data_IF_665458881221
#
_entry.id   IF_665458881221
#
_cell.length_a   1.000
_cell.length_b   1.000
_cell.length_c   1.000
_cell.angle_alpha   90.00
_cell.angle_beta   90.00
_cell.angle_gamma   90.00
#
_symmetry.space_group_name_H-M   'P 1'
#
loop_
_entity.id
_entity.type
_entity.pdbx_description
1 polymer ?
#
# COMPACT_ATOMS: atom_id res chain seq x y z
N UNK A 1 5.65 -14.87 -45.37
CA UNK A 1 5.41 -14.95 -43.20
C UNK A 1 6.78 -15.32 -43.00
N UNK A 2 7.68 -14.17 -43.27
CA UNK A 2 9.32 -14.23 -42.52
C UNK A 2 9.98 -14.49 -41.27
N UNK A 3 10.10 -15.49 -40.27
CA UNK A 3 10.00 -16.00 -38.97
C UNK A 3 11.70 -15.13 -38.81
N UNK A 4 12.03 -14.12 -38.12
CA UNK A 4 13.07 -13.27 -38.06
C UNK A 4 13.59 -13.44 -37.07
N UNK A 5 13.98 -15.17 -36.24
CA UNK A 5 14.84 -15.32 -35.23
C UNK A 5 16.22 -15.75 -35.58
N UNK A 6 17.12 -15.07 -35.01
CA UNK A 6 18.53 -15.77 -35.08
C UNK A 6 18.19 -17.07 -33.74
N UNK A 7 18.93 -17.99 -34.24
CA UNK A 7 19.14 -19.53 -33.49
C UNK A 7 20.47 -19.73 -33.71
N UNK A 8 21.09 -20.04 -32.24
CA UNK A 8 22.71 -20.88 -31.66
C UNK A 8 22.40 -21.78 -30.67
N UNK A 9 22.42 -22.73 -31.13
CA UNK A 9 22.80 -23.90 -29.75
C UNK A 9 20.98 -24.31 -29.51
N UNK A 10 19.66 -24.00 -30.32
CA UNK A 10 18.57 -24.67 -29.88
C UNK A 10 18.61 -23.69 -28.88
N UNK A 11 18.71 -22.48 -28.18
CA UNK A 11 18.28 -21.27 -27.66
C UNK A 11 17.38 -20.33 -28.70
N UNK A 12 16.55 -20.08 -28.51
CA UNK A 12 16.10 -19.01 -29.24
C UNK A 12 16.57 -17.82 -28.72
N UNK A 13 17.52 -16.64 -29.12
CA UNK A 13 18.02 -15.99 -28.29
C UNK A 13 17.12 -14.58 -27.78
N UNK A 14 16.48 -14.35 -28.99
CA UNK A 14 15.65 -13.05 -29.06
C UNK A 14 13.79 -14.13 -29.46
N UNK A 15 13.36 -13.90 -28.84
CA UNK A 15 11.99 -14.47 -29.16
C UNK A 15 11.03 -12.80 -29.58
N UNK A 16 10.51 -12.92 -31.02
CA UNK A 16 10.31 -11.18 -31.11
C UNK A 16 9.47 -10.59 -30.04
N UNK A 17 8.96 -11.09 -29.09
CA UNK A 17 8.49 -10.61 -27.71
C UNK A 17 9.03 -10.07 -27.17
N UNK A 18 10.60 -10.00 -26.67
CA UNK A 18 11.52 -9.16 -26.67
C UNK A 18 12.10 -8.13 -26.95
N UNK A 19 11.39 -8.21 -28.31
CA UNK A 19 12.30 -6.49 -28.50
C UNK A 19 10.77 -5.30 -29.06
N UNK A 20 9.42 -6.02 -28.10
CA UNK A 20 8.13 -5.26 -27.77
C UNK A 20 8.13 -4.64 -26.71
N UNK A 21 9.04 -5.56 -25.47
CA UNK A 21 9.31 -4.67 -24.29
C UNK A 21 9.53 -3.07 -24.09
N UNK A 22 8.19 -2.61 -23.84
CA UNK A 22 8.71 -1.35 -23.46
C UNK A 22 9.60 -1.30 -22.47
N UNK A 23 11.06 0.02 -23.26
CA UNK A 23 11.91 0.27 -22.46
C UNK A 23 12.06 0.52 -20.83
N UNK A 24 10.76 1.10 -20.27
CA UNK A 24 10.57 1.66 -18.99
C UNK A 24 10.75 -0.13 -18.22
N UNK A 25 9.87 -1.47 -18.67
CA UNK A 25 9.09 -2.16 -18.00
C UNK A 25 10.59 -3.11 -18.23
N UNK A 26 11.66 -2.74 -19.25
CA UNK A 26 12.63 -3.70 -19.21
C UNK A 26 14.19 -3.16 -18.37
N UNK A 27 13.84 -1.76 -17.56
CA UNK A 27 14.89 -1.96 -17.01
C UNK A 27 14.75 -2.29 -14.93
N UNK A 28 15.77 -2.16 -14.53
CA UNK A 28 15.66 -3.14 -13.03
C UNK A 28 14.68 -2.03 -12.42
N UNK A 29 13.87 -2.57 -11.90
CA UNK A 29 12.65 -2.35 -11.09
C UNK A 29 13.15 -0.41 -9.76
N UNK A 30 14.23 -0.52 -9.37
CA UNK A 30 14.76 1.01 -9.05
C UNK A 30 14.86 1.72 -10.10
N UNK A 31 15.24 2.29 -10.97
CA UNK A 31 15.49 2.79 -12.14
C UNK A 31 14.18 3.33 -13.04
N UNK A 32 13.25 2.31 -12.79
CA UNK A 32 11.83 2.54 -13.38
C UNK A 32 11.17 3.21 -12.26
N UNK A 33 11.64 3.28 -11.03
CA UNK A 33 10.56 3.87 -10.03
C UNK A 33 11.28 5.25 -9.86
N UNK A 34 12.86 5.55 -10.17
CA UNK A 34 13.39 6.40 -10.28
C UNK A 34 12.90 7.37 -11.08
N UNK A 35 12.65 7.06 -12.13
CA UNK A 35 11.65 7.80 -13.48
C UNK A 35 10.59 7.80 -13.29
N UNK A 36 9.71 7.28 -12.48
CA UNK A 36 8.33 8.01 -11.92
C UNK A 36 8.81 8.65 -11.36
N UNK A 37 9.78 8.65 -10.16
CA UNK A 37 9.94 9.81 -9.16
C UNK A 37 9.66 11.22 -9.80
N UNK A 38 10.27 11.55 -10.77
CA UNK A 38 10.85 12.78 -11.36
C UNK A 38 9.21 13.30 -12.43
N UNK A 39 8.22 12.14 -12.24
CA UNK A 39 6.69 12.60 -12.92
C UNK A 39 5.94 13.80 -11.69
N UNK A 40 5.44 14.98 -12.61
CA UNK A 40 4.73 15.34 -11.54
C UNK A 40 2.98 14.25 -11.22
N UNK A 41 2.21 15.18 -10.63
CA UNK A 41 1.18 13.89 -9.95
C UNK A 41 0.00 13.60 -10.96
N UNK A 42 -0.09 14.75 -11.87
CA UNK A 42 -0.91 14.34 -13.28
C UNK A 42 -0.39 13.46 -13.84
N UNK A 43 1.12 13.77 -14.53
CA UNK A 43 1.61 12.59 -15.86
C UNK A 43 1.60 11.49 -14.51
N UNK A 44 1.99 11.25 -13.49
CA UNK A 44 2.14 9.96 -12.64
C UNK A 44 0.83 9.10 -12.63
N UNK A 45 -0.39 9.77 -12.82
CA UNK A 45 -1.50 8.94 -13.10
C UNK A 45 -1.98 8.90 -14.32
N UNK A 46 -1.37 9.41 -15.08
CA UNK A 46 -1.50 9.34 -17.05
C UNK A 46 -0.54 7.64 -16.78
N UNK A 47 0.55 8.04 -16.48
CA UNK A 47 1.55 6.87 -16.42
C UNK A 47 1.09 5.40 -15.76
N UNK A 48 0.17 5.62 -14.68
CA UNK A 48 -0.48 4.56 -14.00
C UNK A 48 -1.67 3.84 -14.98
N UNK A 49 -2.54 4.57 -15.82
CA UNK A 49 -3.15 4.15 -16.70
C UNK A 49 -3.10 3.78 -17.98
N UNK A 50 -1.90 3.96 -18.32
CA UNK A 50 -0.88 3.58 -20.02
C UNK A 50 -1.11 1.97 -19.93
N UNK A 51 -0.49 1.37 -19.21
CA UNK A 51 -0.14 0.13 -18.81
C UNK A 51 -0.48 -0.82 -17.48
N UNK A 52 -1.04 -2.06 -17.45
CA UNK A 52 -1.12 -2.76 -16.27
C UNK A 52 0.08 -2.92 -15.66
N UNK A 53 1.12 -2.90 -16.14
CA UNK A 53 2.49 -3.54 -15.74
C UNK A 53 2.90 -2.23 -15.07
N UNK A 54 2.95 -0.75 -15.56
CA UNK A 54 3.43 0.25 -15.20
C UNK A 54 2.74 0.61 -13.69
N UNK A 55 1.16 0.72 -13.65
CA UNK A 55 0.93 0.50 -12.43
C UNK A 55 1.05 -0.79 -11.29
N UNK A 56 1.56 -1.59 -11.78
CA UNK A 56 2.09 -2.66 -10.93
C UNK A 56 3.24 -2.12 -10.22
N UNK A 57 4.23 -2.05 -11.11
CA UNK A 57 5.84 -1.21 -10.65
C UNK A 57 5.33 0.30 -9.91
N UNK A 58 4.58 1.19 -9.95
CA UNK A 58 4.35 2.34 -9.24
C UNK A 58 4.08 1.68 -7.69
N UNK A 59 2.69 0.91 -7.95
CA UNK A 59 2.15 0.49 -7.21
C UNK A 59 3.07 0.07 -6.12
N UNK A 60 3.91 -0.89 -6.26
CA UNK A 60 5.21 -1.80 -5.44
C UNK A 60 6.18 -0.71 -4.94
N UNK A 61 6.26 0.31 -4.86
CA UNK A 61 6.90 1.44 -4.62
C UNK A 61 6.28 2.65 -3.35
N UNK A 62 6.49 2.24 -2.24
CA UNK A 62 5.49 2.79 -1.12
C UNK A 62 5.53 4.40 -1.44
N UNK A 63 6.33 4.78 -1.61
CA UNK A 63 6.38 6.64 -1.96
C UNK A 63 5.73 6.97 -3.03
N UNK A 64 5.94 6.55 -4.42
CA UNK A 64 4.84 6.66 -5.80
C UNK A 64 3.65 6.54 -5.58
N UNK A 65 3.28 4.93 -4.52
CA UNK A 65 1.80 4.84 -4.99
C UNK A 65 1.46 5.85 -3.72
N UNK A 66 1.93 6.23 -2.46
CA UNK A 66 1.78 6.97 -1.38
C UNK A 66 1.23 8.44 -2.26
N UNK A 67 1.72 8.99 -3.21
CA UNK A 67 1.60 10.15 -4.01
C UNK A 67 0.55 10.03 -5.07
N UNK A 68 0.52 8.85 -5.70
CA UNK A 68 -0.76 8.84 -6.66
C UNK A 68 -2.51 8.70 -5.68
N UNK A 69 -2.08 7.86 -4.29
CA UNK A 69 -3.54 8.07 -3.69
C UNK A 69 -3.58 9.37 -3.15
N UNK A 70 -2.49 10.18 -2.76
CA UNK A 70 -2.87 11.34 -2.41
C UNK A 70 -3.83 12.59 -3.52
N UNK A 71 -2.99 11.87 -4.60
CA UNK A 71 -3.56 13.05 -6.00
C UNK A 71 -5.08 12.31 -6.11
N UNK A 72 -5.49 11.19 -6.61
CA UNK A 72 -7.05 10.75 -6.12
C UNK A 72 -7.68 11.17 -5.30
N UNK A 73 -7.23 11.46 -4.17
CA UNK A 73 -7.88 11.71 -2.79
C UNK A 73 -8.12 13.47 -2.93
N UNK A 74 -7.49 14.23 -3.28
CA UNK A 74 -7.32 15.55 -3.62
C UNK A 74 -8.01 16.29 -4.84
N UNK A 75 -8.37 14.94 -5.77
CA UNK A 75 -9.23 14.90 -7.67
C UNK A 75 -10.80 14.87 -6.84
N UNK A 76 -11.15 13.54 -5.79
CA UNK A 76 -12.20 13.23 -5.35
C UNK A 76 -12.49 13.93 -3.79
N UNK A 77 -12.28 15.24 -3.63
CA UNK A 77 -11.99 15.76 -2.56
C UNK A 77 -12.72 17.28 -2.89
N UNK A 78 -12.11 17.57 -4.07
CA UNK A 78 -11.88 18.73 -4.75
C UNK A 78 -11.15 19.94 -4.75
N UNK A 79 -10.23 19.65 -3.89
CA UNK A 79 -8.91 20.50 -2.98
C UNK A 79 -8.19 19.76 -2.29
N UNK A 80 -6.85 20.09 -2.35
CA UNK A 80 -5.46 19.73 -1.72
C UNK A 80 -5.54 19.78 -0.01
N UNK A 81 -5.81 21.31 0.10
CA UNK A 81 -6.11 21.23 1.04
C UNK A 81 -7.11 20.39 2.11
N UNK A 82 -8.72 20.19 1.81
CA UNK A 82 -9.02 18.97 2.08
C UNK A 82 -8.47 17.55 2.27
N UNK A 83 -7.79 17.10 0.94
CA UNK A 83 -7.19 15.96 1.27
C UNK A 83 -5.88 15.86 2.29
N UNK A 84 -4.89 17.11 2.11
CA UNK A 84 -4.12 16.93 3.71
C UNK A 84 -4.94 16.77 4.94
N UNK A 85 -5.93 17.66 4.45
CA UNK A 85 -6.84 17.42 6.51
C UNK A 85 -7.56 15.75 6.73
N UNK A 86 -7.82 15.35 5.76
CA UNK A 86 -8.54 14.12 6.04
C UNK A 86 -7.54 13.43 5.68
N UNK A 87 -5.88 13.19 5.23
CA UNK A 87 -4.65 12.31 5.78
C UNK A 87 -4.54 12.81 7.24
N UNK A 88 -4.40 14.04 7.80
CA UNK A 88 -3.84 14.10 8.75
C UNK A 88 -4.50 13.44 9.91
N UNK A 89 -6.14 13.69 9.91
CA UNK A 89 -7.54 13.35 10.88
C UNK A 89 -7.24 11.04 10.68
N UNK A 90 -6.66 11.09 9.72
CA UNK A 90 -6.76 9.23 9.68
C UNK A 90 -5.63 9.24 10.66
N UNK A 91 -4.47 9.49 10.55
CA UNK A 91 -3.45 9.70 11.15
C UNK A 91 -3.28 9.75 13.16
N UNK A 92 -4.98 10.28 12.89
CA UNK A 92 -4.70 10.11 14.49
C UNK A 92 -5.50 9.10 14.80
N UNK A 93 -4.61 8.21 15.55
CA UNK A 93 -5.40 6.86 16.07
C UNK A 93 -7.04 7.43 16.82
N UNK A 94 -7.23 6.06 16.51
CA UNK A 94 -8.59 6.22 17.63
C UNK A 94 -8.20 6.67 18.84
N UNK A 95 -7.67 7.35 19.53
CA UNK A 95 -6.87 7.33 20.81
C UNK A 95 -8.12 6.92 22.11
N UNK A 96 -9.50 7.04 21.60
CA UNK A 96 -10.52 7.13 22.56
C UNK A 96 -10.57 4.96 22.93
N UNK A 97 -9.92 4.34 22.16
CA UNK A 97 -10.93 2.81 21.88
C UNK A 97 -9.93 2.47 22.97
N UNK A 98 -8.30 2.45 23.43
CA UNK A 98 -7.48 1.55 23.98
C UNK A 98 -7.18 2.25 25.18
N UNK A 99 -8.15 2.11 26.44
CA UNK A 99 -7.56 2.61 27.39
C UNK A 99 -8.58 1.31 28.42
N UNK A 100 -7.52 0.95 28.77
CA UNK A 100 -7.80 -0.13 29.98
C UNK A 100 -8.44 0.51 31.30
N UNK A 101 -9.31 1.60 31.27
CA UNK A 101 -10.05 2.58 32.42
C UNK A 101 -11.13 2.17 32.64
N UNK A 102 -11.66 1.89 33.70
CA UNK A 102 -13.07 2.09 34.08
C UNK A 102 -13.67 3.43 33.60
N UNK A 103 -14.52 2.80 33.30
CA UNK A 103 -15.52 4.30 33.05
C UNK A 103 -15.75 4.63 34.04
N UNK A 104 -16.21 6.58 34.08
CA UNK A 104 -16.19 7.15 35.17
C UNK A 104 -17.91 6.73 35.71
N UNK A 105 -17.79 6.72 37.10
CA UNK A 105 -19.21 6.24 37.32
C UNK A 105 -19.25 4.47 37.77
N UNK A 106 -18.14 3.63 37.14
CA UNK A 106 -17.89 2.05 37.41
C UNK A 106 -17.13 2.08 38.36
N UNK A 107 -17.09 1.50 39.54
CA UNK A 107 -16.49 1.11 40.69
C UNK A 107 -16.26 -0.47 40.90
N UNK A 108 -16.77 -1.24 40.10
CA UNK A 108 -16.19 -2.94 40.35
C UNK A 108 -15.48 -2.90 39.03
N UNK A 109 -14.32 -3.54 39.20
CA UNK A 109 -12.76 -4.36 38.67
C UNK A 109 -13.53 -5.60 38.01
N UNK A 110 -14.37 -5.40 37.01
CA UNK A 110 -15.07 -7.09 36.68
C UNK A 110 -13.38 -7.74 35.66
N UNK A 111 -12.68 -8.81 36.45
CA UNK A 111 -11.80 -9.30 35.24
C UNK A 111 -12.45 -10.06 34.55
N UNK A 112 -12.07 -10.02 33.47
CA UNK A 112 -11.96 -11.13 31.97
C UNK A 112 -12.52 -10.38 30.76
N UNK A 113 -12.29 -9.58 30.26
CA UNK A 113 -12.41 -9.70 28.35
C UNK A 113 -11.16 -10.58 28.12
N UNK A 114 -11.91 -12.03 27.85
CA UNK A 114 -11.04 -12.61 27.02
C UNK A 114 -10.92 -12.54 25.40
N UNK A 115 -9.93 -11.51 24.81
CA UNK A 115 -9.86 -11.59 23.50
C UNK A 115 -9.25 -12.45 22.69
N UNK A 116 -9.93 -13.45 22.55
CA UNK A 116 -9.42 -14.25 21.44
C UNK A 116 -8.41 -13.63 20.21
N UNK A 117 -7.82 -13.29 19.88
CA UNK A 117 -6.94 -12.71 18.53
C UNK A 117 -6.28 -14.09 17.96
N UNK A 118 -7.62 -14.10 17.01
CA UNK A 118 -6.96 -15.20 16.03
C UNK A 118 -5.48 -14.70 15.26
N UNK A 119 -4.57 -15.55 15.07
CA UNK A 119 -3.46 -15.63 14.73
C UNK A 119 -3.81 -16.16 13.18
N UNK A 120 -3.06 -15.41 12.44
CA UNK A 120 -2.75 -15.72 10.72
C UNK A 120 -2.41 -16.54 10.63
N UNK A 121 -1.30 -17.49 11.26
CA UNK A 121 -0.64 -18.51 10.90
C UNK A 121 -1.98 -19.20 12.06
N UNK A 122 -2.07 -20.46 11.43
CA UNK A 122 -3.22 -21.72 12.57
C UNK A 122 -2.47 -22.14 12.76
N UNK A 123 -2.41 -22.39 14.26
CA UNK A 123 -1.99 -23.06 15.89
C UNK A 123 -2.03 -22.53 16.66
N UNK A 124 -1.71 -20.98 17.00
CA UNK A 124 -1.66 -20.43 18.29
C UNK A 124 -2.82 -19.40 18.37
N UNK A 125 -3.73 -19.35 19.12
CA UNK A 125 -4.85 -18.86 19.51
C UNK A 125 -4.49 -17.95 20.81
N UNK A 126 -3.48 -17.05 20.62
CA UNK A 126 -3.22 -16.03 21.30
C UNK A 126 -4.96 -15.89 22.71
N UNK A 127 -4.18 -15.91 23.68
CA UNK A 127 -5.58 -15.75 24.89
C UNK A 127 -5.04 -14.45 25.95
N UNK A 128 -5.17 -13.15 25.78
CA UNK A 128 -4.88 -12.09 26.30
C UNK A 128 -5.73 -11.70 27.32
N UNK A 129 -5.34 -11.64 28.14
CA UNK A 129 -5.98 -10.97 29.60
C UNK A 129 -5.63 -9.69 30.10
N UNK A 130 -6.94 -9.06 30.19
CA UNK A 130 -6.49 -7.34 30.30
C UNK A 130 -7.01 -6.86 31.81
N UNK A 131 -6.03 -6.48 32.42
CA UNK A 131 -7.17 -6.01 34.04
C UNK A 131 -7.43 -4.80 33.97
N UNK A 132 -7.96 -3.73 34.14
CA UNK A 132 -8.43 -2.32 33.75
C UNK A 132 -8.71 -2.00 35.27
N UNK A 133 -8.41 -0.58 35.18
CA UNK A 133 -7.68 0.37 36.73
C UNK A 133 -8.57 1.74 36.41
N UNK A 134 -8.75 1.90 37.55
CA UNK A 134 -9.58 2.99 38.34
C UNK A 134 -8.70 4.57 38.26
N UNK A 135 -8.69 5.45 37.39
CA UNK A 135 -8.01 6.38 37.56
C UNK A 135 -8.75 7.31 39.01
N UNK A 136 -7.90 7.84 39.89
CA UNK A 136 -8.60 8.31 40.76
C UNK A 136 -7.90 9.89 40.48
#
# INVERSE_FOLDING_TARGET
MFGSGIFVFGAKIFDDKERRRDAITALPLEMSWKIFSYLDPTSLQTAARTSKTWLRIISSNKKLRNRLNHFELAIKLGSESLANFYRRNKRKPHKGKRRNYLAVAKTMVTSKQTTILKSKRRGDDLTVYTKRFKLC
#
